data_IF_178475125674
#
_entry.id   IF_178475125674
#
_cell.length_a   1.000
_cell.length_b   1.000
_cell.length_c   1.000
_cell.angle_alpha   90.00
_cell.angle_beta   90.00
_cell.angle_gamma   90.00
#
_symmetry.space_group_name_H-M   'P 1'
#
loop_
_entity.id
_entity.type
_entity.pdbx_description
1 polymer ?
#
# COMPACT_ATOMS: atom_id res chain seq x y z
N UNK A 1 4.01 -54.32 42.56
CA UNK A 1 3.26 -53.28 41.03
C UNK A 1 4.27 -52.05 41.11
N UNK A 2 3.86 -51.49 39.72
CA UNK A 2 4.70 -50.41 39.73
C UNK A 2 4.51 -49.22 40.00
N UNK A 3 5.24 -47.96 39.31
CA UNK A 3 5.07 -46.58 40.27
C UNK A 3 4.29 -45.77 39.51
N UNK A 4 3.68 -44.64 40.00
CA UNK A 4 3.46 -43.35 38.83
C UNK A 4 3.14 -42.17 39.74
N UNK A 5 3.80 -40.89 39.78
CA UNK A 5 4.62 -40.26 38.85
C UNK A 5 3.52 -39.21 38.24
N UNK A 6 2.67 -38.12 39.14
CA UNK A 6 2.30 -36.98 39.44
C UNK A 6 4.05 -36.05 39.08
N UNK A 7 4.12 -35.84 37.70
CA UNK A 7 4.83 -34.79 37.00
C UNK A 7 3.75 -33.49 36.63
N UNK A 8 4.78 -32.42 36.55
CA UNK A 8 4.41 -31.13 36.69
C UNK A 8 4.26 -30.06 35.39
N UNK A 9 3.26 -29.77 35.30
CA UNK A 9 2.60 -29.10 33.89
C UNK A 9 2.97 -27.82 34.09
N UNK A 10 4.08 -26.76 34.12
CA UNK A 10 3.85 -25.74 33.82
C UNK A 10 3.09 -25.56 32.42
N UNK A 11 1.81 -24.55 32.48
CA UNK A 11 1.42 -23.76 31.64
C UNK A 11 2.59 -22.51 31.17
N UNK A 12 3.30 -23.18 29.96
CA UNK A 12 3.72 -22.23 29.15
C UNK A 12 3.09 -21.37 28.53
N UNK A 13 2.48 -19.79 28.48
CA UNK A 13 2.16 -19.14 27.78
C UNK A 13 2.52 -18.80 26.72
N UNK A 14 2.17 -19.18 25.77
CA UNK A 14 2.39 -18.91 24.01
C UNK A 14 2.79 -17.78 24.33
N UNK A 15 3.72 -17.58 24.08
CA UNK A 15 4.58 -16.22 23.19
C UNK A 15 3.83 -15.73 21.92
N UNK A 16 3.03 -14.94 22.11
CA UNK A 16 2.48 -14.74 20.45
C UNK A 16 3.43 -13.99 19.90
N UNK A 17 4.62 -14.28 19.45
CA UNK A 17 5.18 -13.60 18.69
C UNK A 17 4.96 -12.90 17.61
N UNK A 18 4.92 -11.31 18.03
CA UNK A 18 4.74 -10.50 17.24
C UNK A 18 5.39 -10.60 16.01
N UNK A 19 4.48 -11.05 14.85
CA UNK A 19 5.17 -11.18 13.65
C UNK A 19 5.88 -9.85 13.00
N UNK A 20 6.46 -10.10 12.49
CA UNK A 20 7.67 -9.26 12.51
C UNK A 20 6.62 -7.96 11.17
N UNK A 21 6.60 -6.65 11.21
CA UNK A 21 5.18 -6.06 10.36
C UNK A 21 5.83 -6.57 8.88
N UNK A 22 4.93 -6.82 7.93
CA UNK A 22 4.48 -6.74 6.92
C UNK A 22 5.20 -5.76 6.24
N UNK A 23 6.05 -5.70 5.27
CA UNK A 23 6.19 -4.59 4.65
C UNK A 23 5.36 -3.71 3.64
N UNK A 24 4.22 -4.43 3.33
CA UNK A 24 3.35 -4.16 2.32
C UNK A 24 2.60 -2.95 3.55
N UNK A 25 2.23 -3.55 4.67
CA UNK A 25 1.35 -3.01 5.72
C UNK A 25 2.07 -1.36 6.33
N UNK A 26 3.11 -1.66 6.43
CA UNK A 26 4.17 -0.44 6.89
C UNK A 26 3.92 0.76 5.77
N UNK A 27 3.62 0.10 4.50
CA UNK A 27 3.85 0.73 3.54
C UNK A 27 2.04 1.94 2.58
N UNK A 28 1.45 0.77 3.53
CA UNK A 28 -0.23 1.14 2.97
C UNK A 28 -0.55 3.01 3.75
N UNK A 29 -0.13 2.78 4.76
CA UNK A 29 -1.00 3.85 5.62
C UNK A 29 -0.22 5.37 5.22
N UNK A 30 1.10 5.60 4.74
CA UNK A 30 1.90 6.66 3.91
C UNK A 30 1.01 7.04 2.43
N UNK A 31 1.16 5.79 1.91
CA UNK A 31 0.66 5.84 0.07
C UNK A 31 -1.12 6.49 0.52
N UNK A 32 -2.03 5.82 1.64
CA UNK A 32 -3.47 5.98 1.69
C UNK A 32 -3.19 7.97 1.90
N UNK A 33 -2.19 8.34 2.46
CA UNK A 33 -2.21 9.97 2.69
C UNK A 33 -1.85 10.48 1.43
N UNK A 34 -0.71 10.21 0.92
CA UNK A 34 -0.51 10.70 -0.02
C UNK A 34 -1.71 10.62 -1.31
N UNK A 35 -2.77 9.59 -1.92
CA UNK A 35 -3.45 9.17 -2.43
C UNK A 35 -4.36 10.25 -1.89
N UNK A 36 -5.06 10.55 -0.61
CA UNK A 36 -5.87 11.41 -0.03
C UNK A 36 -5.79 12.59 -0.43
N UNK A 37 -4.60 12.92 -1.19
CA UNK A 37 -4.69 14.44 -1.51
C UNK A 37 -5.13 14.67 -2.43
N UNK A 38 -4.84 13.58 -3.36
CA UNK A 38 -4.90 13.99 -4.82
C UNK A 38 -6.87 13.83 -4.95
N UNK A 39 -7.01 14.75 -6.38
CA UNK A 39 -8.35 15.13 -6.69
C UNK A 39 -8.62 13.22 -7.43
N UNK A 40 -9.99 13.08 -7.20
CA UNK A 40 -10.80 11.75 -7.53
C UNK A 40 -9.96 11.25 -8.42
N UNK A 41 -10.54 11.77 -9.82
CA UNK A 41 -9.92 11.28 -11.00
C UNK A 41 -8.12 10.90 -11.11
N UNK A 42 -7.85 11.86 -10.29
CA UNK A 42 -5.75 11.61 -10.72
C UNK A 42 -5.87 10.45 -9.43
N UNK A 43 -6.52 10.03 -8.47
CA UNK A 43 -6.48 9.13 -7.50
C UNK A 43 -6.93 7.71 -8.14
N UNK A 44 -7.75 7.64 -8.55
CA UNK A 44 -8.42 6.72 -9.46
C UNK A 44 -7.80 6.34 -10.82
N UNK A 45 -6.98 6.69 -11.48
CA UNK A 45 -6.21 6.29 -12.62
C UNK A 45 -4.37 5.92 -11.89
N UNK A 46 -4.36 6.64 -10.97
CA UNK A 46 -3.04 6.13 -10.16
C UNK A 46 -3.60 4.76 -9.56
N UNK A 47 -4.52 4.38 -9.25
CA UNK A 47 -4.66 2.71 -8.24
C UNK A 47 -5.15 1.99 -9.24
N UNK A 48 -5.53 2.34 -10.14
CA UNK A 48 -5.79 1.40 -11.71
C UNK A 48 -4.16 1.36 -12.14
N UNK A 49 -3.14 2.46 -12.46
CA UNK A 49 -2.19 1.61 -12.98
C UNK A 49 -1.26 1.24 -11.99
N UNK A 50 -1.23 1.26 -10.58
CA UNK A 50 -0.07 0.93 -9.83
C UNK A 50 -1.30 -0.16 -9.53
N UNK A 51 -2.40 -0.99 -9.96
CA UNK A 51 -2.81 -2.20 -9.01
C UNK A 51 -3.30 -2.54 -7.72
N UNK A 52 -3.81 -1.12 -7.09
CA UNK A 52 -3.77 -0.66 -5.75
C UNK A 52 -5.40 -1.12 -5.46
N UNK A 53 -6.30 -1.48 -6.56
CA UNK A 53 -7.41 -1.88 -6.13
C UNK A 53 -7.54 -3.77 -6.33
N UNK A 54 -7.26 -3.83 -7.60
CA UNK A 54 -6.87 -5.60 -8.08
C UNK A 54 -5.82 -6.32 -7.71
N UNK A 55 -5.15 -5.64 -7.13
CA UNK A 55 -3.56 -6.19 -7.50
C UNK A 55 -2.93 -5.90 -8.39
N UNK A 56 -3.59 -5.72 -9.71
CA UNK A 56 -2.22 -6.26 -11.21
C UNK A 56 -2.64 -4.54 -11.42
N UNK A 57 -1.14 -3.96 -11.99
CA UNK A 57 -1.07 -2.96 -12.76
C UNK A 57 -1.37 -2.95 -14.17
N UNK A 58 -2.07 -1.69 -14.45
CA UNK A 58 -2.92 -1.53 -15.48
C UNK A 58 -2.39 -0.91 -16.75
N UNK A 59 -2.25 -1.12 -18.02
CA UNK A 59 -1.34 -0.19 -18.87
C UNK A 59 -2.54 1.33 -19.05
N UNK A 60 -2.21 2.12 -19.17
CA UNK A 60 -2.51 3.61 -19.80
C UNK A 60 -3.81 2.94 -20.58
N UNK A 61 -3.98 2.20 -21.98
CA UNK A 61 -5.21 1.85 -22.35
C UNK A 61 -5.82 1.22 -21.42
N UNK A 62 -5.98 0.28 -20.89
CA UNK A 62 -6.76 -0.83 -20.08
C UNK A 62 -7.20 0.35 -18.85
N UNK A 63 -6.45 1.30 -18.61
CA UNK A 63 -6.77 2.22 -17.24
C UNK A 63 -7.83 3.20 -18.18
N UNK A 64 -7.74 3.40 -19.39
CA UNK A 64 -8.50 4.57 -19.90
C UNK A 64 -9.61 4.00 -20.25
N UNK A 65 -9.86 2.58 -20.98
CA UNK A 65 -10.92 1.67 -20.92
C UNK A 65 -12.10 1.78 -19.74
N UNK A 66 -11.24 1.89 -18.64
CA UNK A 66 -11.94 1.14 -16.99
C UNK A 66 -12.37 2.72 -16.95
N UNK A 67 -11.97 3.26 -17.00
CA UNK A 67 -12.50 5.14 -16.57
C UNK A 67 -13.39 5.97 -17.38
N UNK A 68 -13.67 4.90 -19.00
CA UNK A 68 -14.38 5.91 -19.99
C UNK A 68 -13.69 7.26 -20.55
N UNK A 69 -12.54 6.90 -20.27
CA UNK A 69 -11.33 8.56 -20.77
C UNK A 69 -10.67 7.84 -22.19
N UNK A 70 -10.01 9.21 -22.59
CA UNK A 70 -8.94 8.66 -23.90
C UNK A 70 -7.92 8.46 -23.39
N UNK A 71 -6.82 8.19 -23.77
CA UNK A 71 -5.72 7.69 -23.79
C UNK A 71 -5.03 8.88 -23.83
N UNK A 72 -5.18 9.59 -24.24
CA UNK A 72 -4.93 11.32 -23.74
C UNK A 72 -4.75 11.41 -22.69
N UNK A 73 -6.21 11.92 -22.38
CA UNK A 73 -6.96 12.46 -20.82
C UNK A 73 -6.25 11.94 -19.73
N UNK A 74 -6.22 10.33 -20.17
CA UNK A 74 -5.47 9.36 -19.29
C UNK A 74 -3.88 9.55 -18.72
N UNK A 75 -2.99 10.29 -19.85
CA UNK A 75 -1.91 10.09 -19.74
C UNK A 75 -1.57 11.39 -18.85
N UNK A 76 -2.72 12.82 -19.75
CA UNK A 76 -2.77 14.27 -18.90
C UNK A 76 -3.17 14.43 -17.47
N UNK A 77 -3.80 13.27 -16.94
CA UNK A 77 -4.13 13.27 -15.71
C UNK A 77 -3.09 12.22 -14.60
N UNK A 78 -2.71 11.35 -15.13
CA UNK A 78 -1.70 10.46 -14.91
C UNK A 78 -0.13 11.85 -14.46
N UNK A 79 0.22 12.62 -15.41
CA UNK A 79 0.84 13.36 -15.24
C UNK A 79 0.82 14.47 -14.09
N UNK A 80 -0.37 15.21 -14.23
CA UNK A 80 -1.10 16.03 -12.57
C UNK A 80 -1.32 15.11 -12.13
N UNK A 81 -1.17 14.01 -11.59
CA UNK A 81 -1.01 13.23 -10.37
C UNK A 81 0.31 13.13 -9.95
N UNK A 82 1.18 13.04 -10.48
CA UNK A 82 2.36 12.78 -10.39
C UNK A 82 2.55 14.79 -9.60
N UNK A 83 2.82 15.17 -10.36
CA UNK A 83 2.76 16.55 -10.10
C UNK A 83 2.11 17.15 -8.87
N UNK A 84 1.03 16.64 -8.48
CA UNK A 84 0.10 17.05 -7.57
C UNK A 84 1.49 16.31 -6.03
N UNK A 85 1.72 15.17 -6.74
CA UNK A 85 2.34 13.98 -5.42
C UNK A 85 3.56 15.18 -4.87
N UNK A 86 4.46 15.25 -5.71
CA UNK A 86 5.67 16.25 -6.08
C UNK A 86 5.27 17.42 -5.23
N UNK A 87 4.30 18.20 -5.17
CA UNK A 87 3.87 19.42 -4.97
C UNK A 87 3.75 19.49 -3.23
N UNK A 88 2.69 18.56 -3.02
CA UNK A 88 2.37 18.03 -1.76
C UNK A 88 2.98 17.24 -0.74
N UNK A 89 3.78 16.26 -1.33
CA UNK A 89 4.94 15.85 -0.45
C UNK A 89 6.57 16.49 -0.42
N UNK A 90 6.60 17.23 0.78
CA UNK A 90 7.99 17.84 0.61
C UNK A 90 9.46 17.07 0.46
N UNK A 91 10.23 17.39 -0.48
CA UNK A 91 10.99 16.42 -0.75
C UNK A 91 11.79 15.83 0.30
N UNK A 92 11.80 16.71 1.44
CA UNK A 92 12.32 15.83 2.91
C UNK A 92 11.72 14.75 3.53
N UNK A 93 10.50 14.83 2.94
CA UNK A 93 9.48 13.52 3.52
C UNK A 93 9.60 12.57 2.70
N UNK A 94 9.69 12.83 1.31
CA UNK A 94 9.59 11.71 0.46
C UNK A 94 10.94 10.95 0.84
N UNK A 95 11.98 11.50 0.91
CA UNK A 95 13.42 10.87 1.30
C UNK A 95 13.53 9.69 2.73
N UNK A 96 12.51 10.42 3.13
CA UNK A 96 12.43 9.87 4.53
C UNK A 96 11.40 8.51 4.47
N UNK A 97 10.67 8.25 3.56
CA UNK A 97 10.08 7.14 3.13
C UNK A 97 10.92 5.87 2.28
N UNK A 98 12.45 6.70 1.42
CA UNK A 98 13.14 5.61 0.94
C UNK A 98 13.94 5.20 1.94
N UNK A 99 14.30 6.08 2.86
CA UNK A 99 15.11 5.72 3.96
C UNK A 99 15.36 4.37 4.51
N UNK A 100 13.94 4.29 5.53
CA UNK A 100 13.34 3.63 6.42
C UNK A 100 13.19 1.95 5.75
#
# INVERSE_FOLDING_TARGET
GKPQGKGKQRGGKDGKGAQPPNPAEELKQPLERVLSRLPETQRRVLELRMGLVDGHPHDLADTARALGLSLSETREIEKRAFEHIREAVPLQQLQRFLQG
#
